data_IF_621904525590
#
_entry.id   IF_621904525590
#
_cell.length_a   1.000
_cell.length_b   1.000
_cell.length_c   1.000
_cell.angle_alpha   90.00
_cell.angle_beta   90.00
_cell.angle_gamma   90.00
#
_symmetry.space_group_name_H-M   'P 1'
#
loop_
_entity.id
_entity.type
_entity.pdbx_description
1 polymer ?
#
# COMPACT_ATOMS: atom_id res chain seq x y z
N UNK A 1 16.13 -13.19 -22.13
CA UNK A 1 15.54 -13.97 -21.27
C UNK A 1 17.13 -14.94 -20.88
N UNK A 2 17.43 -15.16 -19.69
CA UNK A 2 18.44 -16.39 -19.34
C UNK A 2 18.15 -17.75 -19.76
N UNK A 3 19.73 -18.35 -20.65
CA UNK A 3 19.32 -19.73 -20.06
C UNK A 3 19.03 -20.41 -19.33
N UNK A 4 18.79 -21.74 -19.02
CA UNK A 4 18.37 -22.37 -17.78
C UNK A 4 20.09 -22.98 -17.29
N UNK A 5 20.79 -22.96 -18.14
CA UNK A 5 22.65 -22.90 -17.87
C UNK A 5 23.04 -21.95 -17.23
N UNK A 6 22.46 -20.96 -17.27
CA UNK A 6 22.75 -19.14 -16.65
C UNK A 6 22.28 -19.32 -15.12
N UNK A 7 21.65 -19.61 -14.96
CA UNK A 7 20.23 -19.85 -13.32
C UNK A 7 20.75 -20.75 -12.35
N UNK A 8 21.92 -20.11 -11.24
CA UNK A 8 22.96 -21.09 -10.35
C UNK A 8 21.77 -20.98 -8.77
N UNK A 9 20.40 -20.11 -9.03
CA UNK A 9 19.62 -20.75 -7.84
C UNK A 9 19.02 -21.88 -8.75
N UNK A 10 18.32 -22.89 -7.84
CA UNK A 10 18.14 -24.53 -8.28
C UNK A 10 16.44 -24.54 -7.87
N UNK A 11 15.82 -23.57 -7.22
CA UNK A 11 14.58 -23.35 -6.67
C UNK A 11 13.81 -23.00 -7.81
N UNK A 12 13.26 -24.99 -8.64
CA UNK A 12 12.04 -24.55 -9.48
C UNK A 12 10.88 -24.97 -8.94
N UNK A 13 9.95 -23.96 -9.38
CA UNK A 13 8.59 -24.22 -8.99
C UNK A 13 7.91 -24.40 -10.50
N UNK A 14 7.03 -25.70 -9.91
CA UNK A 14 6.22 -26.43 -11.62
C UNK A 14 5.14 -25.14 -11.58
N UNK A 15 4.97 -24.75 -12.39
CA UNK A 15 3.66 -24.19 -12.67
C UNK A 15 2.78 -24.66 -14.50
N UNK A 16 2.91 -25.88 -14.61
CA UNK A 16 2.52 -26.88 -15.69
C UNK A 16 1.12 -26.66 -15.17
N UNK A 17 -0.01 -25.88 -16.18
CA UNK A 17 -0.96 -25.69 -16.36
C UNK A 17 -1.49 -24.40 -15.67
N UNK A 18 -0.89 -23.91 -14.95
CA UNK A 18 -1.37 -22.43 -14.68
C UNK A 18 -0.64 -21.05 -15.25
N UNK A 19 -1.65 -20.02 -14.86
CA UNK A 19 -0.87 -18.48 -15.95
C UNK A 19 -0.27 -18.32 -15.01
N UNK A 20 1.07 -17.39 -15.18
CA UNK A 20 2.24 -16.84 -14.86
C UNK A 20 1.74 -15.26 -14.86
N UNK A 21 1.34 -14.13 -14.41
CA UNK A 21 1.26 -13.00 -14.82
C UNK A 21 2.02 -12.33 -13.49
N UNK A 22 2.37 -11.03 -14.10
CA UNK A 22 2.76 -10.04 -12.93
C UNK A 22 2.27 -9.44 -11.76
N UNK A 23 2.30 -9.60 -10.61
CA UNK A 23 1.56 -9.04 -9.72
C UNK A 23 0.95 -7.80 -9.81
N UNK A 24 -0.07 -7.85 -9.20
CA UNK A 24 -1.09 -6.61 -8.89
C UNK A 24 -0.46 -5.38 -8.57
N UNK A 25 -0.93 -4.40 -8.63
CA UNK A 25 -0.70 -2.85 -8.55
C UNK A 25 -1.52 -2.00 -8.21
N UNK A 26 -2.30 -2.04 -6.64
CA UNK A 26 -3.31 -0.96 -6.06
C UNK A 26 -2.58 0.00 -5.70
N UNK A 27 -3.64 1.25 -6.48
CA UNK A 27 -2.88 2.86 -6.21
C UNK A 27 -3.73 3.32 -4.95
N UNK A 28 -4.83 2.92 -4.23
CA UNK A 28 -5.84 3.56 -3.88
C UNK A 28 -6.59 2.69 -3.09
N UNK A 29 -6.01 2.92 -1.81
CA UNK A 29 -6.98 1.50 -0.59
C UNK A 29 -6.57 2.21 0.67
N UNK A 30 -7.64 2.35 1.60
CA UNK A 30 -7.23 3.19 2.87
C UNK A 30 -7.02 1.92 3.54
N UNK A 31 -7.05 0.75 3.22
CA UNK A 31 -6.95 -0.16 4.61
C UNK A 31 -7.64 -1.45 4.53
N UNK A 32 -7.26 -2.68 5.21
CA UNK A 32 -7.57 -4.07 5.03
C UNK A 32 -7.86 -4.46 6.48
N UNK A 33 -8.71 -5.55 6.61
CA UNK A 33 -8.57 -6.32 8.12
C UNK A 33 -9.15 -5.60 9.20
N UNK A 34 -9.16 -4.77 8.93
CA UNK A 34 -9.61 -3.66 9.96
C UNK A 34 -8.51 -2.94 10.72
N UNK A 35 -7.79 -2.88 9.71
CA UNK A 35 -6.95 -2.00 9.76
C UNK A 35 -7.33 -0.64 9.16
N UNK A 36 -7.20 0.56 8.84
CA UNK A 36 -6.34 1.64 8.09
C UNK A 36 -5.25 2.65 8.18
N UNK A 37 -4.77 2.79 6.98
CA UNK A 37 -3.09 3.46 6.68
C UNK A 37 -3.16 5.08 7.70
N UNK A 38 -4.96 5.09 7.66
CA UNK A 38 -4.85 6.12 8.83
C UNK A 38 -5.04 6.41 10.50
N UNK A 39 -4.84 4.99 10.73
CA UNK A 39 -4.44 4.71 12.20
C UNK A 39 -2.81 5.42 12.58
N UNK A 40 -1.93 5.20 11.40
CA UNK A 40 -0.59 5.36 12.15
C UNK A 40 -0.09 4.61 13.00
N UNK A 41 -0.04 3.16 12.76
CA UNK A 41 -0.51 2.11 13.32
C UNK A 41 0.88 1.00 12.36
N UNK A 42 2.11 0.96 12.65
CA UNK A 42 3.40 0.32 12.34
C UNK A 42 2.97 -1.26 12.11
N UNK A 43 2.03 -1.96 13.02
CA UNK A 43 1.97 -3.32 13.05
C UNK A 43 0.45 -3.67 12.45
N UNK A 44 -0.04 -2.68 12.18
CA UNK A 44 -1.77 -2.72 11.16
C UNK A 44 -1.09 -2.60 10.20
N UNK A 45 -0.62 -1.75 9.36
CA UNK A 45 0.33 -1.63 8.49
C UNK A 45 0.82 -2.40 7.88
N UNK A 46 1.77 -3.27 8.89
CA UNK A 46 2.36 -4.85 8.27
C UNK A 46 1.19 -5.45 7.79
N UNK A 47 0.30 -5.70 8.91
CA UNK A 47 -1.23 -6.64 7.92
C UNK A 47 -1.66 -6.46 7.25
N UNK A 48 -1.73 -5.36 6.85
CA UNK A 48 -2.54 -4.61 5.49
C UNK A 48 -1.65 -5.56 4.35
N UNK A 49 0.11 -4.96 4.33
CA UNK A 49 0.67 -5.22 3.19
C UNK A 49 0.53 -7.11 3.50
N UNK A 50 0.54 -7.22 4.14
CA UNK A 50 0.42 -9.37 4.24
C UNK A 50 -0.67 -9.57 3.53
N UNK A 51 -1.59 -9.00 3.89
CA UNK A 51 -3.06 -9.21 2.98
C UNK A 51 -3.20 -9.03 1.88
N UNK A 52 -2.75 -7.85 1.56
CA UNK A 52 -2.70 -7.40 -0.05
C UNK A 52 -2.26 -8.30 -0.76
N UNK A 53 -0.31 -8.57 -0.31
CA UNK A 53 0.27 -9.66 -0.70
C UNK A 53 -0.55 -11.25 -0.82
N UNK A 54 -1.22 -11.70 -0.42
CA UNK A 54 -1.76 -12.82 -0.07
C UNK A 54 -3.00 -12.88 -1.19
N UNK A 55 -3.14 -11.81 -1.65
CA UNK A 55 -3.84 -11.58 -2.72
C UNK A 55 -3.81 -11.15 -4.17
N UNK A 56 -2.48 -11.54 -4.10
CA UNK A 56 -1.70 -10.90 -5.51
C UNK A 56 -1.38 -9.83 -5.97
N UNK A 57 -1.42 -9.04 -4.99
CA UNK A 57 -1.23 -7.37 -4.95
C UNK A 57 0.35 -7.20 -4.27
N UNK A 58 1.14 -7.06 -5.45
CA UNK A 58 2.47 -6.77 -5.35
C UNK A 58 3.29 -5.64 -4.71
N UNK A 59 2.81 -4.65 -4.86
CA UNK A 59 2.93 -3.26 -5.04
C UNK A 59 1.91 -2.80 -5.05
N UNK A 60 2.18 -1.49 -3.34
CA UNK A 60 0.75 -0.97 -3.30
C UNK A 60 1.16 0.38 -2.33
N UNK A 61 0.12 1.51 -3.15
CA UNK A 61 -0.16 2.66 -2.03
C UNK A 61 -1.12 2.69 -1.38
N UNK A 62 -0.72 2.84 -0.27
CA UNK A 62 -1.50 2.73 0.98
C UNK A 62 -2.07 4.28 0.63
N UNK A 63 -3.15 4.58 0.77
CA UNK A 63 -4.21 6.10 1.24
C UNK A 63 -4.71 6.90 1.91
N UNK A 64 -4.19 7.81 2.46
CA UNK A 64 -4.42 8.57 3.70
C UNK A 64 -5.84 9.43 3.33
N UNK A 65 -6.82 9.43 4.32
CA UNK A 65 -7.97 10.25 4.63
C UNK A 65 -7.50 11.67 4.47
N UNK A 66 -8.09 12.67 4.02
CA UNK A 66 -7.48 14.29 4.39
C UNK A 66 -7.84 14.46 6.59
N UNK A 67 -6.49 14.21 6.71
CA UNK A 67 -6.27 14.33 8.36
C UNK A 67 -5.59 15.90 8.09
N UNK A 68 -5.42 16.37 9.87
CA UNK A 68 -4.83 17.75 9.79
C UNK A 68 -3.39 17.36 9.79
N UNK A 69 -2.33 18.07 9.49
CA UNK A 69 -1.06 17.56 9.04
C UNK A 69 0.18 17.00 10.10
N UNK A 70 -0.29 17.53 11.14
CA UNK A 70 0.57 16.75 12.13
C UNK A 70 0.26 15.45 12.30
N UNK A 71 -1.00 14.83 11.78
CA UNK A 71 -1.73 13.67 11.53
C UNK A 71 -1.02 12.67 10.51
N UNK A 72 -1.18 13.77 9.32
CA UNK A 72 -0.43 13.29 8.11
C UNK A 72 1.17 13.23 8.49
N UNK A 73 1.73 13.78 9.04
CA UNK A 73 3.10 13.40 9.05
C UNK A 73 3.36 11.95 10.45
N UNK A 74 2.34 11.53 10.81
CA UNK A 74 2.61 10.63 11.86
C UNK A 74 2.35 8.93 11.01
N UNK A 75 1.23 9.23 9.87
CA UNK A 75 0.93 8.45 8.92
C UNK A 75 2.01 7.87 8.25
N UNK A 76 2.79 9.06 7.56
CA UNK A 76 4.07 8.80 6.24
C UNK A 76 4.93 8.78 7.55
N UNK A 77 5.12 8.51 8.50
CA UNK A 77 6.23 8.02 9.26
C UNK A 77 6.44 6.71 9.19
N UNK A 78 4.90 6.40 10.02
CA UNK A 78 4.33 4.74 10.07
C UNK A 78 5.29 3.83 9.23
N UNK A 79 4.60 4.76 7.52
CA UNK A 79 5.02 3.79 6.35
C UNK A 79 6.47 3.94 6.11
N UNK A 80 7.76 4.46 6.48
CA UNK A 80 9.06 4.56 6.47
C UNK A 80 9.41 3.78 7.86
N UNK A 81 8.27 3.51 8.70
CA UNK A 81 8.84 2.11 10.08
C UNK A 81 8.69 0.56 9.67
N UNK A 82 7.33 0.56 9.03
CA UNK A 82 6.98 -0.41 8.61
C UNK A 82 8.04 -1.54 7.78
N UNK A 83 8.71 -2.68 8.76
CA UNK A 83 9.58 -3.25 7.73
C UNK A 83 8.62 -4.35 6.68
N UNK A 84 9.42 -4.69 5.33
CA UNK A 84 8.47 -4.71 4.52
C UNK A 84 9.43 -6.23 3.94
N UNK A 85 9.51 -7.52 4.11
CA UNK A 85 10.03 -8.68 3.43
C UNK A 85 9.09 -9.41 2.55
N UNK A 86 9.02 -10.89 2.30
CA UNK A 86 8.55 -11.00 1.38
C UNK A 86 7.32 -11.41 1.17
N UNK A 87 6.83 -11.67 2.60
CA UNK A 87 5.82 -12.03 2.72
C UNK A 87 4.13 -10.96 2.48
N UNK A 88 5.32 -9.35 2.27
CA UNK A 88 4.05 -8.09 2.09
C UNK A 88 4.18 -7.80 0.47
N UNK A 89 3.38 -7.21 0.40
CA UNK A 89 2.47 -6.36 -0.38
C UNK A 89 4.23 -4.86 -0.65
N UNK A 90 4.88 -4.57 -1.12
CA UNK A 90 6.09 -3.35 -1.18
C UNK A 90 5.18 -2.06 -1.75
N UNK A 91 5.41 -1.21 -0.28
CA UNK A 91 4.96 -0.25 -0.36
C UNK A 91 6.05 0.78 -1.67
N UNK A 92 5.16 1.09 -2.53
CA UNK A 92 6.03 2.08 -3.85
C UNK A 92 5.63 3.87 -4.09
N UNK A 93 4.78 4.12 -3.20
CA UNK A 93 4.57 5.09 -2.87
C UNK A 93 3.50 5.30 -2.08
N UNK A 94 2.67 6.65 -1.82
CA UNK A 94 1.98 7.06 -0.72
C UNK A 94 0.91 7.69 -1.57
N UNK A 95 -0.68 7.34 -1.64
CA UNK A 95 -1.94 8.11 -2.04
C UNK A 95 -2.08 8.89 -1.07
N UNK A 96 -2.11 10.27 -1.52
CA UNK A 96 -2.59 11.62 -0.67
C UNK A 96 -4.09 11.38 -1.00
N UNK A 97 -5.06 11.78 -0.32
CA UNK A 97 -6.37 11.92 -0.43
C UNK A 97 -6.46 12.90 0.32
N UNK A 98 -6.35 13.96 -0.25
CA UNK A 98 -6.66 15.57 -0.17
C UNK A 98 -5.12 16.04 0.57
N UNK A 99 -5.34 16.86 1.49
CA UNK A 99 -5.79 18.07 1.75
C UNK A 99 -6.39 18.83 1.03
N UNK A 100 -6.13 19.06 -0.06
CA UNK A 100 -6.26 19.91 -1.08
C UNK A 100 -7.21 19.67 -1.82
N UNK A 101 -8.45 19.31 -1.47
CA UNK A 101 -9.49 19.15 -2.36
C UNK A 101 -10.93 20.52 -2.61
N UNK A 102 -12.00 20.10 -3.57
CA UNK A 102 -12.76 21.20 -3.33
C UNK A 102 -13.70 21.04 -2.25
N UNK A 103 -14.05 22.16 -1.42
CA UNK A 103 -15.35 21.61 -0.27
C UNK A 103 -16.55 21.20 -1.49
N UNK A 104 -16.71 21.80 -2.24
CA UNK A 104 -18.20 21.72 -2.88
C UNK A 104 -18.21 20.03 -3.45
N UNK A 105 -16.66 19.12 -3.28
CA UNK A 105 -17.10 17.69 -4.20
C UNK A 105 -16.36 16.94 -2.91
N UNK A 106 -15.96 17.49 -2.02
CA UNK A 106 -15.32 16.82 -0.63
C UNK A 106 -15.84 15.13 -0.35
N UNK A 107 -16.43 14.88 -0.58
CA UNK A 107 -17.62 13.70 -0.38
C UNK A 107 -17.62 13.41 1.15
N UNK A 108 -17.09 12.32 1.76
CA UNK A 108 -17.10 12.03 3.03
C UNK A 108 -15.86 12.86 3.83
N UNK A 109 -15.09 13.52 3.13
CA UNK A 109 -14.02 14.25 4.07
C UNK A 109 -14.18 15.12 5.26
N UNK A 110 -13.45 15.18 5.79
CA UNK A 110 -14.01 16.58 6.71
C UNK A 110 -13.90 17.98 6.59
N UNK A 111 -14.48 18.62 6.32
CA UNK A 111 -14.20 20.16 5.72
C UNK A 111 -13.40 21.42 6.61
N UNK A 112 -13.65 20.96 7.98
CA UNK A 112 -12.25 21.86 8.21
C UNK A 112 -10.98 21.43 7.92
N UNK A 113 -10.66 20.03 7.94
CA UNK A 113 -9.29 19.59 7.53
C UNK A 113 -8.70 19.55 6.17
N UNK A 114 -9.44 20.21 5.24
CA UNK A 114 -9.48 20.75 4.06
C UNK A 114 -8.38 22.01 4.03
N UNK A 115 -7.11 21.86 3.54
CA UNK A 115 -6.41 22.90 3.03
C UNK A 115 -6.68 23.95 1.90
N UNK A 116 -6.28 25.34 2.19
CA UNK A 116 -6.34 25.96 1.04
C UNK A 116 -5.11 26.24 0.31
N UNK A 117 -5.13 26.35 -0.76
CA UNK A 117 -3.65 26.20 -1.17
C UNK A 117 -2.54 27.23 -1.60
#
# INVERSE_FOLDING_TARGET
MASADEVTDKTELDASGLKVLPGLVDIHSHGAVRHDFSDADVDGLRTILQYEKSHGITSYCPTSMTLPKEELLKIFQTAKDVEQDETCARIVGINMEGPFLDPAKKGAHVEEWIAER
#
